data_IF_172075305128
#
_entry.id   IF_172075305128
#
_cell.length_a   1.000
_cell.length_b   1.000
_cell.length_c   1.000
_cell.angle_alpha   90.00
_cell.angle_beta   90.00
_cell.angle_gamma   90.00
#
_symmetry.space_group_name_H-M   'P 1'
#
loop_
_entity.id
_entity.type
_entity.pdbx_description
1 polymer ?
#
# COMPACT_ATOMS: atom_id res chain seq x y z
N UNK A 1 26.92 18.48 -26.58
CA UNK A 1 25.72 17.19 -25.95
C UNK A 1 24.76 16.94 -27.39
N UNK A 2 23.98 15.67 -27.29
CA UNK A 2 23.53 15.37 -27.99
C UNK A 2 21.82 15.79 -28.22
N UNK A 3 21.80 16.10 -29.32
CA UNK A 3 20.17 16.76 -29.60
C UNK A 3 19.33 16.03 -28.75
N UNK A 4 18.36 16.34 -27.87
CA UNK A 4 16.82 16.13 -27.19
C UNK A 4 16.13 15.51 -28.94
N UNK A 5 15.90 13.62 -28.32
CA UNK A 5 15.02 13.15 -29.13
C UNK A 5 13.15 13.81 -29.61
N UNK A 6 12.91 14.43 -28.66
CA UNK A 6 11.64 15.77 -29.18
C UNK A 6 12.29 16.63 -30.02
N UNK A 7 13.07 17.08 -30.34
CA UNK A 7 13.82 17.52 -31.33
C UNK A 7 14.04 17.40 -32.64
N UNK A 8 14.29 15.77 -32.88
CA UNK A 8 14.70 15.56 -33.77
C UNK A 8 16.13 14.93 -33.72
N UNK A 9 16.80 14.32 -32.43
CA UNK A 9 17.84 13.31 -32.44
C UNK A 9 17.63 12.28 -32.42
N UNK A 10 18.37 11.38 -31.66
CA UNK A 10 18.56 10.02 -30.85
C UNK A 10 17.65 9.99 -30.01
N UNK A 11 16.94 8.97 -29.30
CA UNK A 11 16.70 8.72 -28.07
C UNK A 11 17.62 7.94 -27.09
N UNK A 12 17.85 8.40 -26.47
CA UNK A 12 18.77 7.37 -25.70
C UNK A 12 18.71 6.05 -25.09
N UNK A 13 16.95 6.06 -24.65
CA UNK A 13 16.82 4.61 -24.20
C UNK A 13 16.51 4.06 -25.73
N UNK A 14 17.17 2.77 -26.40
CA UNK A 14 16.67 2.00 -27.55
C UNK A 14 16.01 0.37 -26.82
N UNK A 15 15.98 0.82 -25.90
CA UNK A 15 15.66 -0.83 -25.50
C UNK A 15 13.86 -0.73 -25.83
N UNK A 16 13.28 -1.97 -26.15
CA UNK A 16 11.87 -1.71 -26.49
C UNK A 16 11.28 -2.93 -25.22
N UNK A 17 11.90 -3.71 -24.81
CA UNK A 17 11.21 -4.55 -24.01
C UNK A 17 12.26 -4.42 -22.91
N UNK A 18 12.23 -4.13 -21.81
CA UNK A 18 13.69 -3.85 -20.84
C UNK A 18 13.20 -5.28 -19.71
N UNK A 19 11.93 -5.50 -19.34
CA UNK A 19 11.93 -6.49 -18.14
C UNK A 19 11.91 -8.26 -18.93
N UNK A 20 13.37 -8.75 -18.88
CA UNK A 20 13.45 -10.32 -19.11
C UNK A 20 13.40 -10.89 -18.18
N UNK A 21 12.97 -10.62 -16.57
CA UNK A 21 12.41 -11.64 -15.69
C UNK A 21 10.91 -12.59 -15.95
N UNK A 22 10.77 -13.76 -15.89
CA UNK A 22 9.62 -14.54 -16.92
C UNK A 22 9.02 -14.85 -15.49
N UNK A 23 7.31 -14.56 -15.54
CA UNK A 23 7.01 -15.00 -14.58
C UNK A 23 6.79 -16.77 -14.42
N UNK A 24 6.88 -17.46 -13.38
CA UNK A 24 6.81 -18.78 -13.12
C UNK A 24 5.23 -19.50 -13.53
N UNK A 25 4.88 -19.47 -14.73
CA UNK A 25 3.45 -19.83 -14.90
C UNK A 25 3.19 -21.24 -15.11
N UNK A 26 4.13 -22.48 -15.27
CA UNK A 26 3.94 -23.92 -15.37
C UNK A 26 4.25 -24.05 -13.77
N UNK A 27 4.08 -23.40 -12.86
CA UNK A 27 4.24 -23.52 -11.35
C UNK A 27 3.47 -23.18 -10.76
N UNK A 28 2.64 -21.76 -11.28
CA UNK A 28 1.06 -21.62 -11.33
C UNK A 28 0.59 -22.36 -11.81
N UNK A 29 0.24 -23.24 -12.96
CA UNK A 29 -0.52 -24.15 -13.55
C UNK A 29 -0.75 -25.12 -12.20
N UNK A 30 0.34 -25.47 -12.28
CA UNK A 30 0.49 -27.04 -11.14
C UNK A 30 0.05 -26.97 -9.72
N UNK A 31 0.06 -25.69 -9.46
CA UNK A 31 -0.86 -25.28 -7.55
C UNK A 31 -2.05 -25.42 -8.06
N UNK A 32 -2.34 -24.91 -9.41
CA UNK A 32 -3.95 -24.34 -9.57
C UNK A 32 -4.73 -25.38 -10.06
N UNK A 33 -3.83 -26.76 -11.15
CA UNK A 33 -4.70 -27.86 -11.40
C UNK A 33 -4.11 -28.78 -10.62
N UNK A 34 -3.50 -29.14 -9.81
CA UNK A 34 -3.71 -30.03 -8.10
C UNK A 34 -5.08 -29.56 -7.42
N UNK A 35 -5.13 -28.36 -7.15
CA UNK A 35 -6.27 -28.02 -6.25
C UNK A 35 -7.58 -28.53 -6.84
N UNK A 36 -7.52 -28.45 -8.59
CA UNK A 36 -9.20 -29.04 -9.06
C UNK A 36 -9.27 -30.61 -9.06
N UNK A 37 -7.65 -30.88 -9.39
CA UNK A 37 -7.94 -32.73 -9.47
C UNK A 37 -8.13 -33.20 -7.95
N UNK A 38 -7.75 -32.16 -6.41
CA UNK A 38 -8.27 -32.57 -5.34
C UNK A 38 -10.20 -32.26 -5.16
N UNK A 39 -10.30 -31.64 -6.00
CA UNK A 39 -11.85 -30.56 -5.54
C UNK A 39 -11.59 -29.77 -4.69
N UNK A 40 -10.70 -29.39 -3.96
CA UNK A 40 -10.39 -28.74 -3.02
C UNK A 40 -10.73 -27.03 -3.19
N UNK A 41 -12.08 -27.08 -3.56
CA UNK A 41 -12.06 -25.13 -4.67
C UNK A 41 -13.06 -24.25 -3.34
N UNK A 42 -13.22 -24.86 -1.87
CA UNK A 42 -13.39 -23.68 -0.93
C UNK A 42 -12.88 -23.85 0.19
N UNK A 43 -13.17 -23.22 1.42
CA UNK A 43 -12.67 -23.71 2.89
C UNK A 43 -11.27 -22.36 3.35
N UNK A 44 -11.47 -22.77 4.49
CA UNK A 44 -10.35 -21.79 5.27
C UNK A 44 -10.27 -22.51 6.63
N UNK A 45 -9.26 -22.50 6.96
CA UNK A 45 -8.65 -23.05 8.42
C UNK A 45 -8.07 -24.39 8.39
N UNK A 46 -7.91 -24.70 6.80
CA UNK A 46 -7.42 -26.02 6.28
C UNK A 46 -6.76 -26.06 5.15
N UNK A 47 -5.86 -27.05 4.82
CA UNK A 47 -5.82 -27.44 3.39
C UNK A 47 -4.87 -26.10 3.15
N UNK A 48 -4.75 -26.11 1.88
CA UNK A 48 -4.05 -24.33 1.17
C UNK A 48 -4.41 -23.22 2.18
N UNK A 49 -5.24 -23.02 2.06
CA UNK A 49 -5.63 -21.87 2.81
C UNK A 49 -4.62 -21.91 4.10
N UNK A 50 -4.74 -22.58 5.08
CA UNK A 50 -4.23 -23.01 6.31
C UNK A 50 -2.30 -23.20 5.88
N UNK A 51 -2.12 -23.79 5.18
CA UNK A 51 -0.55 -23.77 4.70
C UNK A 51 -0.08 -22.56 4.16
N UNK A 52 -1.07 -21.46 3.08
CA UNK A 52 -0.45 -20.15 2.70
C UNK A 52 -0.54 -19.39 4.34
N UNK A 53 -1.47 -19.65 5.12
CA UNK A 53 -1.09 -18.67 6.43
C UNK A 53 0.23 -18.90 7.15
N UNK A 54 0.50 -20.07 6.98
CA UNK A 54 1.33 -20.50 7.93
C UNK A 54 2.78 -20.21 7.11
N UNK A 55 2.23 -20.68 6.24
CA UNK A 55 4.28 -19.42 5.34
C UNK A 55 3.95 -18.31 5.81
N UNK A 56 3.39 -17.48 5.56
CA UNK A 56 3.36 -16.08 4.92
C UNK A 56 3.47 -15.70 6.40
N UNK A 57 2.97 -15.97 7.56
CA UNK A 57 3.29 -16.38 9.06
C UNK A 57 4.68 -16.33 9.70
N UNK A 58 5.08 -17.26 8.97
CA UNK A 58 6.41 -17.42 9.10
C UNK A 58 7.46 -16.68 8.51
N UNK A 59 7.46 -15.83 7.17
CA UNK A 59 7.95 -15.39 6.50
C UNK A 59 7.95 -13.76 7.35
N UNK A 60 6.87 -13.52 7.78
CA UNK A 60 6.62 -12.30 8.22
C UNK A 60 7.36 -12.09 10.01
N UNK A 61 6.84 -13.17 10.77
CA UNK A 61 7.61 -13.98 12.50
C UNK A 61 6.68 -13.45 13.10
N UNK A 62 5.25 -12.93 12.44
CA UNK A 62 4.56 -12.70 13.39
C UNK A 62 3.68 -14.11 14.20
N UNK A 63 2.53 -13.99 14.85
CA UNK A 63 1.99 -15.11 16.23
C UNK A 63 0.63 -15.35 15.24
N UNK A 64 0.09 -14.46 14.37
CA UNK A 64 -0.92 -14.66 13.59
C UNK A 64 -1.26 -14.57 12.45
N UNK A 65 -1.58 -14.86 11.42
CA UNK A 65 -2.25 -14.62 10.12
C UNK A 65 -3.51 -15.15 9.60
N UNK A 66 -3.92 -14.62 8.95
CA UNK A 66 -5.40 -14.71 8.35
C UNK A 66 -5.57 -14.11 6.67
N UNK A 67 -6.23 -14.94 6.01
CA UNK A 67 -6.63 -14.65 4.74
C UNK A 67 -7.36 -14.58 4.29
N UNK A 68 -8.42 -13.01 3.66
CA UNK A 68 -9.34 -12.54 3.72
C UNK A 68 -9.34 -12.55 1.88
N UNK A 69 -10.84 -12.11 1.27
CA UNK A 69 -10.90 -12.14 -0.24
C UNK A 69 -10.14 -11.11 -1.30
N UNK A 70 -10.23 -9.86 0.03
CA UNK A 70 -9.49 -8.42 -0.92
C UNK A 70 -8.54 -7.53 0.41
N UNK A 71 -7.63 -7.01 0.31
CA UNK A 71 -7.36 -5.66 1.38
C UNK A 71 -7.75 -5.18 1.73
N UNK A 72 -8.91 -4.65 1.40
CA UNK A 72 -10.34 -3.65 1.95
C UNK A 72 -10.76 -4.42 3.04
N UNK A 73 -10.82 -5.88 2.88
CA UNK A 73 -11.43 -6.41 3.73
C UNK A 73 -10.42 -7.00 5.08
N UNK A 74 -9.44 -6.71 4.99
CA UNK A 74 -8.28 -7.18 5.57
C UNK A 74 -8.70 -6.13 6.79
N UNK A 75 -8.18 -4.46 5.96
CA UNK A 75 -8.54 -3.53 6.78
C UNK A 75 -10.05 -3.42 7.23
N UNK A 76 -10.84 -3.57 6.73
CA UNK A 76 -11.96 -3.70 7.26
C UNK A 76 -12.31 -4.52 8.80
N UNK A 77 -11.66 -5.98 9.02
CA UNK A 77 -11.40 -6.95 9.62
C UNK A 77 -10.54 -6.21 11.19
N UNK A 78 -9.94 -5.23 10.53
CA UNK A 78 -9.05 -5.38 11.45
C UNK A 78 -9.31 -3.88 11.88
N UNK A 79 -9.85 -2.60 11.59
CA UNK A 79 -10.88 -2.11 12.56
C UNK A 79 -11.58 -2.64 13.20
N UNK A 80 -12.72 -3.64 13.00
CA UNK A 80 -13.32 -4.25 14.04
C UNK A 80 -12.37 -4.76 15.10
N UNK A 81 -11.49 -5.50 14.61
CA UNK A 81 -10.74 -5.70 15.36
C UNK A 81 -10.01 -4.87 16.54
N UNK A 82 -9.39 -4.14 16.39
CA UNK A 82 -9.42 -2.82 16.96
C UNK A 82 -10.47 -1.74 17.76
N UNK A 83 -11.59 -2.61 17.76
CA UNK A 83 -12.88 -1.69 18.57
C UNK A 83 -13.22 -0.41 17.81
N UNK A 84 -12.79 0.46 16.55
CA UNK A 84 -13.24 0.80 15.76
C UNK A 84 -14.69 0.76 15.53
N UNK A 85 -15.34 1.65 15.78
CA UNK A 85 -16.83 1.98 15.38
C UNK A 85 -17.52 2.68 15.31
N UNK A 86 -18.94 3.21 15.83
CA UNK A 86 -19.51 4.11 15.37
C UNK A 86 -19.80 5.25 16.46
N UNK A 87 -19.08 6.37 15.73
CA UNK A 87 -18.27 7.69 16.06
C UNK A 87 -17.50 8.16 16.46
N UNK A 88 -16.46 6.80 16.03
CA UNK A 88 -15.29 6.79 16.61
C UNK A 88 -14.08 7.73 15.30
N UNK A 89 -12.99 7.98 15.03
CA UNK A 89 -12.32 8.82 14.31
C UNK A 89 -11.18 7.66 13.95
N UNK A 90 -10.66 7.42 12.81
CA UNK A 90 -9.28 6.95 12.30
C UNK A 90 -8.54 8.40 11.42
N UNK A 91 -7.39 8.05 11.76
CA UNK A 91 -6.21 9.49 11.31
C UNK A 91 -5.62 8.35 9.90
N UNK A 92 -5.57 8.69 9.26
CA UNK A 92 -4.85 8.34 7.72
C UNK A 92 -4.05 9.46 6.95
N UNK A 93 -2.90 9.63 5.90
CA UNK A 93 -2.55 10.38 5.42
C UNK A 93 -3.53 10.84 3.88
N UNK A 94 -3.10 12.32 3.42
CA UNK A 94 -4.09 12.35 2.89
C UNK A 94 -3.95 11.76 1.10
N UNK A 95 -2.42 11.63 1.50
CA UNK A 95 -2.31 11.04 -0.08
C UNK A 95 -2.13 9.51 -0.09
N UNK A 96 -3.14 8.67 -0.45
CA UNK A 96 -3.46 7.36 0.03
C UNK A 96 -4.44 6.71 -1.37
N UNK A 97 -5.49 5.98 -0.81
CA UNK A 97 -5.90 5.00 -1.11
C UNK A 97 -7.71 5.19 -0.62
N UNK A 98 -8.75 4.79 -1.03
CA UNK A 98 -9.95 4.65 -0.66
C UNK A 98 -10.24 3.55 0.18
N UNK A 99 -9.40 2.17 -0.33
CA UNK A 99 -9.45 1.26 0.22
C UNK A 99 -9.21 0.88 1.88
N UNK A 100 -8.06 1.93 1.97
CA UNK A 100 -7.23 2.13 3.36
C UNK A 100 -8.42 2.42 4.54
N UNK A 101 -9.27 3.37 4.25
CA UNK A 101 -10.47 3.88 5.19
C UNK A 101 -12.06 3.61 4.70
N UNK A 102 -11.81 3.18 3.87
CA UNK A 102 -13.54 2.61 3.60
C UNK A 102 -14.17 1.29 4.53
N UNK A 103 -13.20 0.40 4.96
CA UNK A 103 -13.68 -0.29 6.11
C UNK A 103 -14.54 0.46 7.48
N UNK A 104 -13.78 1.68 7.93
CA UNK A 104 -13.98 2.58 8.99
C UNK A 104 -15.20 3.40 8.59
N UNK A 105 -15.32 3.66 7.50
CA UNK A 105 -17.08 4.09 7.02
C UNK A 105 -17.95 3.75 7.18
N UNK A 106 -17.88 2.13 6.56
CA UNK A 106 -18.73 1.29 7.63
C UNK A 106 -19.38 0.59 8.46
N UNK A 107 -17.97 1.04 9.04
CA UNK A 107 -18.18 0.61 10.48
C UNK A 107 -18.70 2.05 11.44
N UNK A 108 -18.88 3.33 10.90
CA UNK A 108 -19.49 4.21 11.87
C UNK A 108 -18.67 5.62 12.14
N UNK A 109 -16.85 5.20 11.84
CA UNK A 109 -16.24 5.80 11.84
C UNK A 109 -15.46 6.81 10.75
N UNK A 110 -15.37 7.81 11.25
CA UNK A 110 -14.71 9.00 10.25
C UNK A 110 -13.67 9.15 9.90
N UNK A 111 -12.55 8.82 8.71
CA UNK A 111 -11.50 9.20 8.32
C UNK A 111 -11.21 10.75 9.10
N UNK A 112 -9.87 10.85 9.18
CA UNK A 112 -9.69 12.33 9.63
C UNK A 112 -8.42 11.93 8.77
N UNK A 113 -8.02 12.85 7.81
CA UNK A 113 -6.76 13.15 6.88
C UNK A 113 -5.93 13.91 7.53
N UNK A 114 -4.56 13.13 7.25
CA UNK A 114 -3.09 14.28 7.80
C UNK A 114 -2.60 14.12 6.50
N UNK A 115 -1.39 15.61 6.47
CA UNK A 115 -0.64 15.72 5.62
C UNK A 115 0.67 14.85 5.66
N UNK A 116 1.94 14.65 5.02
CA UNK A 116 2.31 13.53 4.59
C UNK A 116 4.19 14.41 4.69
N UNK A 117 4.81 14.10 5.12
CA UNK A 117 6.40 14.23 4.80
C UNK A 117 6.62 14.29 3.77
N UNK A 118 7.77 15.83 3.45
CA UNK A 118 7.86 15.91 1.62
C UNK A 118 8.86 14.95 1.54
N UNK A 119 10.04 14.44 1.89
CA UNK A 119 10.72 13.76 1.22
C UNK A 119 10.25 12.51 1.63
N UNK A 120 9.72 11.70 1.66
CA UNK A 120 9.35 10.45 1.98
C UNK A 120 7.98 10.35 1.12
N UNK A 121 7.27 11.30 1.32
CA UNK A 121 5.94 11.32 0.79
C UNK A 121 5.05 10.65 1.67
N UNK A 122 5.30 9.81 2.44
CA UNK A 122 4.17 9.24 3.77
C UNK A 122 3.55 9.77 4.66
N UNK A 123 3.12 9.36 5.36
CA UNK A 123 2.10 9.94 6.90
C UNK A 123 3.47 10.81 7.24
N UNK A 124 2.80 12.20 7.81
CA UNK A 124 3.89 12.57 8.71
C UNK A 124 2.97 12.68 10.48
N UNK A 125 3.88 12.23 11.14
CA UNK A 125 3.53 11.35 12.47
C UNK A 125 3.25 12.80 13.46
N UNK A 126 4.03 14.26 13.02
CA UNK A 126 3.94 15.35 13.92
C UNK A 126 2.18 16.18 13.43
N UNK A 127 1.75 15.86 12.10
CA UNK A 127 0.30 15.83 11.83
C UNK A 127 -0.29 15.11 12.32
N UNK A 128 0.33 13.86 12.51
CA UNK A 128 -1.32 12.73 13.26
C UNK A 128 -0.92 13.09 14.77
N UNK A 129 -0.31 13.87 15.19
CA UNK A 129 -0.54 13.83 16.78
C UNK A 129 -1.56 15.26 16.90
N UNK A 130 -1.18 16.56 15.92
CA UNK A 130 -2.46 17.08 15.87
C UNK A 130 -3.57 17.37 15.72
N UNK A 131 -3.68 15.89 15.62
CA UNK A 131 -4.73 15.35 14.81
C UNK A 131 -5.94 14.37 15.92
N UNK A 132 -5.29 14.28 16.71
CA UNK A 132 -5.74 13.44 17.83
C UNK A 132 -7.09 13.97 18.70
N UNK A 133 -8.09 13.42 18.67
CA UNK A 133 -9.12 13.78 19.21
C UNK A 133 -9.49 12.58 20.68
N UNK A 134 -10.04 12.85 21.45
CA UNK A 134 -10.91 12.04 22.38
C UNK A 134 -11.61 10.70 21.42
N UNK A 135 -11.87 11.05 20.42
CA UNK A 135 -13.27 9.96 19.44
C UNK A 135 -11.69 9.45 18.98
N UNK A 136 -10.65 9.51 18.50
CA UNK A 136 -8.76 8.70 17.87
C UNK A 136 -9.33 7.40 18.29
N UNK A 137 -9.41 6.22 17.42
CA UNK A 137 -9.14 4.80 17.93
C UNK A 137 -8.15 4.04 17.22
N UNK A 138 -7.48 4.76 15.98
CA UNK A 138 -6.63 4.02 14.91
C UNK A 138 -6.01 5.12 14.28
N UNK A 139 -4.82 4.91 13.95
CA UNK A 139 -3.90 5.51 13.25
C UNK A 139 -3.46 4.19 11.75
N UNK A 140 -3.47 4.74 10.75
CA UNK A 140 -3.31 4.27 9.24
C UNK A 140 -2.25 4.72 8.87
N UNK A 141 -1.04 4.29 8.63
CA UNK A 141 0.15 4.23 8.37
C UNK A 141 -0.16 3.48 6.77
N UNK A 142 0.21 3.86 5.80
CA UNK A 142 0.08 3.42 4.37
C UNK A 142 1.67 3.44 3.95
N UNK A 143 2.36 1.98 3.97
CA UNK A 143 3.53 1.90 3.21
C UNK A 143 3.49 1.81 1.73
N UNK A 144 2.86 3.42 1.50
CA UNK A 144 2.88 3.43 -0.02
C UNK A 144 4.07 3.18 -1.13
N UNK A 145 3.77 2.60 -2.07
CA UNK A 145 4.18 1.96 -3.20
C UNK A 145 5.81 1.08 -2.16
N UNK A 146 5.92 0.81 -1.24
CA UNK A 146 6.41 -0.11 -0.53
C UNK A 146 7.85 0.42 0.26
N UNK A 147 7.56 2.26 0.23
CA UNK A 147 8.12 3.01 1.23
C UNK A 147 7.57 2.66 2.50
N UNK A 148 8.53 2.65 3.69
CA UNK A 148 8.45 2.48 5.17
C UNK A 148 7.98 3.73 6.03
N UNK A 149 6.97 4.17 6.30
CA UNK A 149 6.66 4.83 7.34
C UNK A 149 7.25 4.97 9.36
N UNK A 150 7.41 6.10 9.39
CA UNK A 150 8.26 5.93 10.88
C UNK A 150 7.84 5.40 11.73
N UNK A 151 7.45 3.76 12.01
CA UNK A 151 6.72 3.36 12.67
C UNK A 151 7.24 3.42 14.50
N UNK A 152 8.87 3.94 14.29
CA UNK A 152 9.26 4.26 15.97
C UNK A 152 8.33 5.44 16.07
N UNK A 153 7.80 6.50 15.59
CA UNK A 153 7.14 7.81 15.64
C UNK A 153 5.95 7.69 16.42
N UNK A 154 5.30 6.40 14.85
CA UNK A 154 3.75 6.33 14.89
C UNK A 154 3.41 5.36 16.18
N UNK A 155 4.30 4.11 16.49
CA UNK A 155 4.09 3.16 17.69
C UNK A 155 4.13 3.86 18.70
N UNK A 156 4.89 4.65 18.79
CA UNK A 156 5.05 5.89 20.24
C UNK A 156 4.11 6.35 20.67
N UNK A 157 3.44 7.34 19.55
CA UNK A 157 1.99 7.99 19.91
C UNK A 157 0.90 7.15 20.02
N UNK A 158 0.83 5.93 19.01
CA UNK A 158 -0.01 5.05 19.85
C UNK A 158 -0.11 4.67 21.22
N UNK A 159 0.99 4.03 21.45
CA UNK A 159 1.38 4.13 23.06
C UNK A 159 0.96 4.93 24.14
N UNK A 160 1.14 6.61 23.93
CA UNK A 160 0.99 7.59 24.88
C UNK A 160 -0.36 7.89 24.80
N UNK A 161 -1.49 7.97 23.35
CA UNK A 161 -2.65 7.82 23.20
C UNK A 161 -3.46 6.56 23.55
N UNK A 162 -2.80 5.56 23.91
CA UNK A 162 -3.84 4.23 23.75
C UNK A 162 -4.56 4.07 22.62
N UNK A 163 -4.16 4.61 21.28
CA UNK A 163 -4.40 4.34 20.27
C UNK A 163 -3.79 3.24 19.27
N UNK A 164 -4.81 2.52 18.71
CA UNK A 164 -4.08 1.39 17.95
C UNK A 164 -3.35 1.60 16.57
N UNK A 165 -2.42 1.14 16.28
CA UNK A 165 -1.68 1.43 14.69
C UNK A 165 -1.88 0.50 14.08
N UNK A 166 -2.77 0.91 12.61
CA UNK A 166 -3.23 -0.89 11.92
C UNK A 166 -2.41 -0.60 10.40
N UNK A 167 -1.62 -0.91 10.38
CA UNK A 167 -1.01 -1.35 9.26
C UNK A 167 -1.21 -1.00 7.68
N UNK A 168 -1.64 -0.02 6.58
CA UNK A 168 -1.87 -0.48 5.47
C UNK A 168 -0.58 -0.88 4.55
N UNK A 169 -0.30 -2.23 4.36
CA UNK A 169 1.44 -2.59 4.07
C UNK A 169 0.96 -3.38 2.41
N UNK A 170 -0.41 -3.18 2.04
CA UNK A 170 -0.98 -3.76 0.33
C UNK A 170 0.36 -3.23 -0.65
N UNK A 171 1.67 -2.84 -0.29
CA UNK A 171 2.56 -1.96 -1.29
C UNK A 171 3.88 -2.86 -0.65
N UNK A 172 3.88 -3.08 0.49
CA UNK A 172 5.26 -3.29 1.18
C UNK A 172 5.15 -4.73 1.77
N UNK A 173 5.24 -5.82 0.88
CA UNK A 173 4.96 -7.70 1.21
C UNK A 173 6.64 -7.51 1.11
N UNK A 174 7.51 -7.70 2.45
CA UNK A 174 8.93 -8.25 2.78
C UNK A 174 9.59 -6.58 3.17
N UNK A 175 9.20 -5.65 3.00
CA UNK A 175 9.76 -4.38 3.58
C UNK A 175 9.76 -4.53 4.97
N UNK A 176 10.91 -3.77 5.91
CA UNK A 176 11.21 -4.67 7.21
C UNK A 176 11.64 -2.07 7.22
N UNK A 177 11.32 -2.21 9.14
CA UNK A 177 11.44 -1.49 9.87
C UNK A 177 12.61 -2.05 11.01
N UNK A 178 14.04 -1.56 10.88
CA UNK A 178 14.97 -1.79 11.82
C UNK A 178 15.27 -3.30 11.64
N UNK A 179 15.04 -4.03 10.63
CA UNK A 179 15.48 -5.50 10.41
C UNK A 179 14.06 -6.44 10.91
N UNK A 180 12.96 -5.80 11.43
CA UNK A 180 11.72 -6.34 11.41
C UNK A 180 10.60 -6.15 9.91
N UNK A 181 10.23 -7.66 9.71
CA UNK A 181 9.11 -6.77 8.58
C UNK A 181 8.05 -6.26 9.16
N UNK A 182 7.86 -5.34 8.27
CA UNK A 182 6.45 -4.95 8.27
C UNK A 182 5.31 -6.25 8.39
N UNK A 183 4.15 -6.18 8.88
CA UNK A 183 3.75 -6.86 9.35
C UNK A 183 3.64 -8.09 11.10
N UNK A 184 4.69 -6.92 11.27
CA UNK A 184 5.03 -7.57 12.81
C UNK A 184 5.05 -6.36 13.94
N UNK A 185 5.12 -5.74 13.39
CA UNK A 185 5.23 -4.40 13.95
C UNK A 185 3.13 -3.40 14.51
N UNK A 186 3.08 -2.98 13.78
CA UNK A 186 1.93 -2.52 14.31
C UNK A 186 0.74 -3.56 14.98
N UNK A 187 0.01 -2.84 15.69
CA UNK A 187 -1.28 -4.04 15.80
C UNK A 187 -1.90 -4.79 15.80
N UNK A 188 -2.50 -4.40 14.07
CA UNK A 188 -2.76 -5.06 12.61
C UNK A 188 -1.83 -4.47 11.61
N UNK A 189 -1.67 -5.49 10.92
CA UNK A 189 -0.91 -5.16 9.24
C UNK A 189 -1.89 -5.71 8.51
N UNK A 190 -2.07 -4.92 7.38
CA UNK A 190 -3.04 -5.31 6.25
C UNK A 190 -2.39 -5.55 4.92
N UNK A 191 -2.15 -6.35 4.18
CA UNK A 191 -1.89 -6.77 3.08
C UNK A 191 -2.91 -7.52 1.43
N UNK A 192 -2.63 -7.01 0.53
CA UNK A 192 -3.25 -6.94 -0.84
C UNK A 192 -2.32 -8.33 -1.57
N UNK A 193 -3.53 -8.78 -2.21
CA UNK A 193 -2.83 -9.59 -3.27
C UNK A 193 -3.36 -9.84 -4.27
N UNK A 194 -4.11 -8.70 -4.69
CA UNK A 194 -4.36 -8.24 -6.16
C UNK A 194 -3.14 -8.33 -6.90
N UNK A 195 -3.67 -8.71 -8.24
CA UNK A 195 -2.81 -8.31 -9.48
C UNK A 195 -2.66 -9.43 -10.00
N UNK A 196 -1.13 -9.78 -11.09
CA UNK A 196 -0.44 -10.74 -11.39
C UNK A 196 0.75 -10.66 -11.49
N UNK A 197 1.73 -11.01 -11.37
CA UNK A 197 2.98 -11.02 -11.47
C UNK A 197 3.61 -10.36 -13.20
N UNK A 198 4.96 -9.23 -13.23
CA UNK A 198 5.13 -8.98 -11.97
C UNK A 198 4.49 -7.73 -11.70
N UNK A 199 3.53 -7.07 -12.62
CA UNK A 199 3.11 -5.89 -12.10
C UNK A 199 1.62 -5.89 -11.10
N UNK A 200 1.70 -6.94 -10.52
CA UNK A 200 0.34 -6.80 -9.40
C UNK A 200 1.21 -6.23 -7.81
N UNK A 201 0.98 -6.61 -7.03
CA UNK A 201 0.89 -6.36 -5.52
C UNK A 201 2.17 -7.38 -5.94
N UNK A 202 3.33 -7.00 -4.38
CA UNK A 202 4.24 -7.78 -4.36
C UNK A 202 4.13 -9.49 -4.08
N UNK A 203 3.24 -9.77 -3.53
CA UNK A 203 2.52 -11.03 -3.32
C UNK A 203 1.37 -10.92 -4.08
N UNK A 204 1.11 -11.82 -5.17
CA UNK A 204 -0.35 -11.65 -6.12
C UNK A 204 -0.73 -13.16 -6.23
N UNK A 205 -2.27 -13.02 -6.27
CA UNK A 205 -3.40 -14.42 -6.61
C UNK A 205 -4.52 -13.89 -7.37
N UNK A 206 -4.39 -12.89 -8.15
CA UNK A 206 -5.67 -11.99 -8.51
C UNK A 206 -6.05 -11.16 -7.81
N UNK A 207 -6.73 -11.78 -6.95
CA UNK A 207 -7.63 -11.26 -5.77
C UNK A 207 -7.13 -11.74 -4.36
N UNK A 208 -7.17 -11.13 -3.28
CA UNK A 208 -7.15 -11.22 -1.75
C UNK A 208 -6.29 -10.71 -0.84
N UNK A 209 -6.16 -11.00 -0.02
CA UNK A 209 -5.93 -9.89 1.37
C UNK A 209 -5.37 -10.73 2.22
N UNK A 210 -4.56 -10.37 3.30
CA UNK A 210 -3.87 -11.01 4.64
C UNK A 210 -4.03 -10.07 5.59
N UNK A 211 -4.50 -10.64 7.21
CA UNK A 211 -3.85 -9.50 8.16
C UNK A 211 -3.72 -10.63 8.98
N UNK A 212 -2.29 -9.67 9.61
CA UNK A 212 -1.12 -10.37 10.18
C UNK A 212 -1.64 -9.50 11.44
N UNK A 213 -0.97 -10.37 12.93
CA UNK A 213 -0.78 -9.46 14.40
C UNK A 213 -0.36 -10.48 15.09
N UNK A 214 0.37 -9.67 16.22
CA UNK A 214 0.73 -10.34 17.48
C UNK A 214 -0.35 -10.65 18.74
N UNK A 215 -1.13 -9.97 18.73
CA UNK A 215 -2.52 -10.05 19.20
C UNK A 215 -3.25 -10.83 19.29
N UNK A 216 -3.84 -11.67 20.39
CA UNK A 216 -4.44 -12.77 20.47
C UNK A 216 -5.99 -12.43 19.83
N UNK A 217 -6.33 -11.49 21.12
CA UNK A 217 -7.97 -10.63 20.98
C UNK A 217 -8.07 -10.24 19.33
N UNK A 218 -6.96 -9.47 18.95
CA UNK A 218 -7.30 -9.03 17.34
C UNK A 218 -7.71 -10.24 16.56
N UNK A 219 -6.78 -10.94 16.64
CA UNK A 219 -7.15 -12.45 15.77
C UNK A 219 -8.44 -13.18 15.75
N UNK A 220 -8.67 -13.37 17.02
CA UNK A 220 -9.93 -14.09 17.59
C UNK A 220 -11.25 -13.17 17.09
N UNK A 221 -11.04 -11.36 17.26
CA UNK A 221 -12.07 -10.90 16.87
C UNK A 221 -12.19 -10.69 15.06
N UNK A 222 -11.53 -10.38 14.41
CA UNK A 222 -11.35 -10.95 12.90
C UNK A 222 -11.96 -12.08 12.28
N UNK A 223 -11.53 -13.53 12.94
CA UNK A 223 -11.89 -14.63 13.24
C UNK A 223 -13.72 -14.73 13.19
N UNK A 224 -14.38 -14.34 14.38
CA UNK A 224 -15.69 -13.98 14.48
C UNK A 224 -16.43 -13.10 13.56
N UNK A 225 -15.44 -12.38 13.05
CA UNK A 225 -15.96 -11.09 12.42
C UNK A 225 -16.07 -11.13 10.57
N UNK A 226 -14.78 -12.43 9.96
CA UNK A 226 -15.02 -12.42 8.68
C UNK A 226 -14.85 -13.92 8.03
N UNK A 227 -14.38 -14.61 9.29
CA UNK A 227 -14.19 -16.33 8.69
C UNK A 227 -16.03 -17.17 9.08
N UNK A 228 -16.95 -16.44 9.20
CA UNK A 228 -18.02 -17.04 9.20
C UNK A 228 -17.72 -19.06 8.46
N UNK A 229 -17.70 -20.14 8.96
CA UNK A 229 -17.78 -21.80 9.45
C UNK A 229 -16.09 -21.98 8.90
N UNK A 230 -15.47 -21.12 9.32
CA UNK A 230 -13.70 -21.97 9.34
C UNK A 230 -13.43 -22.70 9.74
N UNK A 231 -12.79 -23.87 9.19
CA UNK A 231 -12.74 -25.01 9.72
C UNK A 231 -11.69 -24.69 11.21
N UNK A 232 -11.92 -25.73 12.29
CA UNK A 232 -10.91 -25.49 13.61
C UNK A 232 -11.28 -24.29 14.44
N UNK A 233 -12.41 -23.65 13.63
CA UNK A 233 -12.71 -22.09 14.59
C UNK A 233 -13.33 -22.52 16.11
N UNK A 234 -13.87 -23.54 16.25
CA UNK A 234 -14.12 -23.26 17.85
C UNK A 234 -12.59 -23.56 18.79
N UNK A 235 -11.40 -24.29 18.17
CA UNK A 235 -10.47 -24.17 18.86
C UNK A 235 -9.94 -23.32 18.64
N UNK A 236 -9.54 -22.21 17.81
CA UNK A 236 -9.06 -21.30 17.29
C UNK A 236 -9.68 -19.98 18.35
N UNK A 237 -11.15 -19.99 18.83
CA UNK A 237 -11.65 -19.41 19.75
C UNK A 237 -11.32 -19.41 20.65
N UNK A 238 -10.41 -19.04 21.97
CA UNK A 238 -9.74 -19.31 22.81
C UNK A 238 -10.63 -18.68 23.94
N UNK A 239 -10.85 -17.09 23.76
CA UNK A 239 -11.12 -16.24 24.52
C UNK A 239 -12.23 -16.33 25.05
N UNK A 240 -12.35 -16.52 26.54
CA UNK A 240 -14.09 -16.31 27.10
C UNK A 240 -15.05 -15.71 26.31
N UNK A 241 -14.81 -14.85 26.15
CA UNK A 241 -15.98 -13.77 25.48
C UNK A 241 -16.20 -14.60 23.82
N UNK A 242 -15.25 -15.18 22.99
CA UNK A 242 -16.03 -15.62 21.67
C UNK A 242 -15.71 -17.04 21.83
N UNK A 243 -15.83 -17.64 22.93
CA UNK A 243 -16.38 -19.10 22.66
C UNK A 243 -17.65 -19.24 22.34
N UNK A 244 -18.37 -20.49 21.34
CA UNK A 244 -19.58 -20.90 21.28
C UNK A 244 -19.96 -19.68 20.53
N UNK A 245 -18.93 -19.10 19.79
CA UNK A 245 -19.50 -17.77 18.36
C UNK A 245 -19.60 -18.41 17.33
N UNK A 246 -18.52 -19.54 17.41
CA UNK A 246 -18.60 -20.47 16.18
C UNK A 246 -19.68 -20.53 15.25
N UNK A 247 -20.97 -21.25 16.10
CA UNK A 247 -22.40 -21.14 15.39
C UNK A 247 -22.95 -19.88 15.05
N UNK A 248 -22.17 -19.01 16.14
CA UNK A 248 -23.34 -17.75 15.91
C UNK A 248 -22.85 -16.70 14.91
N UNK A 249 -23.93 -15.92 14.21
CA UNK A 249 -23.35 -15.11 13.08
C UNK A 249 -22.76 -13.65 13.61
N UNK A 250 -21.72 -13.28 13.54
CA UNK A 250 -21.55 -12.01 14.20
C UNK A 250 -20.94 -11.42 12.93
N UNK A 251 -20.75 -11.71 12.20
CA UNK A 251 -20.12 -11.09 10.85
C UNK A 251 -20.24 -11.89 9.08
N UNK A 252 -19.41 -11.58 8.55
CA UNK A 252 -19.00 -11.84 7.22
C UNK A 252 -18.63 -12.75 6.48
N UNK A 253 -18.79 -13.32 5.61
CA UNK A 253 -18.01 -14.62 5.17
C UNK A 253 -16.66 -14.07 3.74
N UNK A 254 -15.46 -13.49 4.29
CA UNK A 254 -14.77 -12.84 3.95
C UNK A 254 -13.40 -13.92 3.48
N UNK A 255 -13.77 -15.07 3.33
CA UNK A 255 -12.48 -16.08 2.96
C UNK A 255 -12.22 -15.49 1.74
N UNK A 256 -10.76 -15.90 1.82
CA UNK A 256 -9.93 -16.31 0.35
C UNK A 256 -10.08 -16.97 -0.62
N UNK A 257 -10.52 -16.82 -1.69
CA UNK A 257 -10.52 -18.37 -2.51
C UNK A 257 -9.28 -19.28 -2.37
N UNK A 258 -9.70 -20.52 -2.61
CA UNK A 258 -8.04 -21.58 -2.75
C UNK A 258 -7.49 -21.62 -3.98
N UNK A 259 -7.54 -21.26 -5.04
CA UNK A 259 -7.30 -20.88 -6.55
C UNK A 259 -6.41 -19.58 -5.94
N UNK A 260 -6.73 -18.49 -5.74
CA UNK A 260 -6.27 -16.87 -5.14
C UNK A 260 -5.01 -17.84 -4.53
N UNK A 261 -5.03 -18.27 -4.07
CA UNK A 261 -4.19 -18.32 -2.50
C UNK A 261 -2.86 -19.56 -3.11
N UNK A 262 -3.25 -20.27 -4.31
CA UNK A 262 -2.44 -20.93 -5.04
C UNK A 262 -1.59 -20.08 -5.89
N UNK A 263 -2.17 -19.36 -6.26
CA UNK A 263 -1.40 -18.34 -7.36
C UNK A 263 0.14 -17.43 -6.43
N UNK A 264 -0.74 -17.02 -4.77
CA UNK A 264 0.13 -16.14 -4.28
C UNK A 264 1.08 -17.05 -3.46
N UNK A 265 0.76 -18.76 -3.17
CA UNK A 265 2.15 -19.59 -3.11
C UNK A 265 3.14 -19.42 -3.78
N UNK A 266 3.27 -19.02 -5.23
CA UNK A 266 4.00 -19.41 -6.13
C UNK A 266 4.48 -17.95 -6.22
N UNK A 267 3.84 -16.88 -6.00
CA UNK A 267 4.45 -15.52 -6.17
C UNK A 267 4.87 -15.30 -4.52
N UNK A 268 5.05 -15.96 -3.38
CA UNK A 268 5.71 -15.60 -2.15
C UNK A 268 7.25 -16.44 -2.03
N UNK A 269 7.03 -17.25 -2.47
CA UNK A 269 8.29 -17.95 -3.35
C UNK A 269 9.49 -17.79 -3.92
N UNK A 270 9.12 -16.58 -4.36
CA UNK A 270 10.14 -16.06 -5.54
C UNK A 270 10.40 -14.51 -5.07
N UNK A 271 9.42 -13.97 -3.92
CA UNK A 271 9.14 -12.50 -3.26
C UNK A 271 10.90 -11.92 -3.02
N UNK A 272 11.37 -12.89 -2.20
CA UNK A 272 13.11 -11.84 -1.63
C UNK A 272 13.83 -11.48 -3.06
N UNK A 273 13.85 -12.40 -3.57
CA UNK A 273 14.51 -12.30 -5.09
C UNK A 273 14.10 -11.29 -5.94
N UNK A 274 12.85 -11.11 -5.81
CA UNK A 274 12.09 -9.97 -7.02
C UNK A 274 12.24 -8.53 -5.97
N UNK A 275 12.23 -8.78 -4.80
CA UNK A 275 12.61 -7.54 -3.91
C UNK A 275 13.90 -7.14 -4.00
N UNK A 276 15.12 -7.63 -3.89
CA UNK A 276 16.44 -7.57 -3.87
C UNK A 276 16.92 -7.10 -5.06
N UNK A 277 16.44 -7.85 -6.70
CA UNK A 277 16.76 -7.31 -7.78
C UNK A 277 16.17 -5.70 -8.17
N UNK A 278 14.82 -5.67 -7.56
CA UNK A 278 14.17 -4.17 -7.97
C UNK A 278 15.01 -3.15 -6.80
N UNK A 279 15.33 -3.65 -5.80
CA UNK A 279 16.03 -2.42 -5.36
C UNK A 279 17.44 -2.25 -5.61
N UNK A 280 17.88 -2.93 -5.90
CA UNK A 280 19.19 -2.94 -6.69
C UNK A 280 19.21 -2.33 -8.26
N UNK A 281 18.43 -2.57 -8.81
CA UNK A 281 17.97 -1.97 -9.42
C UNK A 281 17.46 0.02 -9.19
N UNK A 282 16.54 -0.02 -7.90
CA UNK A 282 16.21 1.13 -7.25
C UNK A 282 17.28 2.46 -6.86
N UNK A 283 18.22 1.54 -6.49
CA UNK A 283 19.52 1.83 -5.86
C UNK A 283 20.58 2.51 -6.55
N UNK A 284 20.87 2.02 -8.15
CA UNK A 284 21.49 2.33 -8.86
C UNK A 284 20.92 3.63 -9.49
N UNK A 285 19.57 3.37 -9.82
CA UNK A 285 19.11 4.62 -10.07
C UNK A 285 18.52 5.96 -9.45
N UNK A 286 18.51 5.80 -8.51
CA UNK A 286 18.61 6.71 -7.09
C UNK A 286 19.52 7.64 -7.04
N UNK A 287 20.94 6.88 -7.06
CA UNK A 287 22.36 7.68 -6.51
C UNK A 287 22.63 8.14 -7.79
N UNK A 288 22.08 8.01 -8.89
CA UNK A 288 22.31 9.04 -10.33
C UNK A 288 21.78 10.16 -10.41
N UNK A 289 20.34 9.63 -10.10
CA UNK A 289 19.41 10.94 -10.14
C UNK A 289 19.30 11.66 -8.98
N UNK A 290 20.47 11.38 -8.17
CA UNK A 290 20.14 12.63 -7.11
C UNK A 290 21.69 14.05 -7.12
N UNK A 291 22.27 13.12 -8.51
CA UNK A 291 23.10 14.24 -9.18
C UNK A 291 22.66 15.46 -10.26
N UNK A 292 21.21 14.78 -10.40
CA UNK A 292 20.63 15.48 -11.68
C UNK A 292 20.00 16.37 -11.47
N UNK A 293 19.31 18.06 -11.76
CA UNK A 293 19.27 18.79 -11.68
C UNK A 293 17.70 18.48 -12.08
N UNK A 294 16.56 19.16 -11.25
CA UNK A 294 15.11 19.20 -12.16
C UNK A 294 14.68 17.77 -11.18
N UNK A 295 14.93 16.87 -11.02
CA UNK A 295 14.43 15.67 -10.26
C UNK A 295 15.24 15.23 -8.86
N UNK A 296 14.62 14.65 -7.85
CA UNK A 296 14.38 14.38 -6.40
C UNK A 296 14.10 13.04 -6.33
N UNK A 297 14.89 11.93 -6.13
CA UNK A 297 14.35 10.82 -5.45
C UNK A 297 13.52 10.62 -4.61
N UNK A 298 12.51 9.89 -3.98
CA UNK A 298 11.65 9.86 -2.73
C UNK A 298 12.30 9.21 -1.97
N UNK A 299 12.98 9.58 -0.44
CA UNK A 299 13.76 9.28 0.35
C UNK A 299 12.96 8.50 1.00
N UNK A 300 13.70 7.29 1.94
CA UNK A 300 13.42 6.36 3.10
C UNK A 300 13.96 6.71 4.04
N UNK A 301 13.37 6.15 5.25
CA UNK A 301 13.97 6.92 6.82
C UNK A 301 14.90 5.80 6.94
N UNK A 302 16.20 6.08 7.51
CA UNK A 302 17.35 5.54 8.06
C UNK A 302 16.98 4.22 7.99
N UNK A 303 16.24 3.30 9.06
CA UNK A 303 15.76 2.11 9.26
C UNK A 303 14.72 1.62 8.83
N UNK A 304 14.35 2.32 7.79
CA UNK A 304 13.52 1.83 6.37
C UNK A 304 14.30 0.75 5.69
N UNK A 305 13.73 -0.40 5.17
CA UNK A 305 14.06 -1.06 4.29
C UNK A 305 13.35 -1.33 2.72
N UNK A 306 13.03 -0.58 1.26
CA UNK A 306 12.06 -0.28 1.40
C UNK A 306 11.20 -1.70 0.60
N UNK A 307 10.39 -2.47 0.16
CA UNK A 307 10.37 -3.31 -1.08
C UNK A 307 8.84 -3.14 -1.34
N UNK A 308 9.05 -4.24 -2.26
CA UNK A 308 7.50 -4.40 -3.25
C UNK A 308 7.12 -4.28 -4.40
N UNK A 309 8.08 -2.43 -3.98
CA UNK A 309 7.84 -1.38 -5.25
C UNK A 309 6.89 -1.48 -6.18
N UNK A 310 5.46 -1.18 -6.02
CA UNK A 310 4.18 -1.60 -6.54
C UNK A 310 3.68 -0.01 -7.11
N UNK A 311 3.69 -0.02 -8.75
CA UNK A 311 3.44 1.24 -8.98
C UNK A 311 4.83 2.26 -9.43
N UNK A 312 6.10 1.61 -9.28
CA UNK A 312 7.07 1.94 -9.29
C UNK A 312 7.58 2.82 -8.77
N UNK A 313 8.80 3.11 -8.70
CA UNK A 313 9.65 3.90 -7.83
C UNK A 313 9.39 5.43 -7.95
N UNK A 314 9.50 6.59 -7.46
CA UNK A 314 8.80 7.38 -7.27
C UNK A 314 10.21 8.56 -7.17
N UNK A 315 9.49 9.77 -7.98
CA UNK A 315 10.57 11.16 -7.43
C UNK A 315 9.58 12.16 -7.79
N UNK A 316 10.56 13.17 -7.08
CA UNK A 316 9.67 14.80 -7.12
C UNK A 316 10.43 15.39 -8.20
N UNK A 317 9.52 16.19 -9.22
CA UNK A 317 9.74 17.22 -10.01
C UNK A 317 10.00 18.51 -9.21
N UNK A 318 11.07 18.35 -9.81
CA UNK A 318 12.00 20.39 -8.82
C UNK A 318 12.09 21.33 -10.54
N UNK A 319 10.60 22.03 -10.65
CA UNK A 319 10.97 22.83 -11.32
C UNK A 319 11.63 24.07 -11.23
N UNK A 320 12.31 24.33 -9.75
CA UNK A 320 13.05 25.30 -9.58
C UNK A 320 14.45 25.35 -10.28
N UNK A 321 14.94 24.18 -10.34
CA UNK A 321 15.96 23.53 -10.84
C UNK A 321 16.41 23.76 -12.54
N UNK A 322 15.38 24.40 -12.92
CA UNK A 322 15.15 24.37 -14.23
C UNK A 322 14.29 25.20 -15.14
N UNK A 323 14.23 26.42 -14.58
CA UNK A 323 14.09 27.58 -14.32
C UNK A 323 12.30 27.53 -15.12
N UNK A 324 11.94 26.51 -14.08
CA UNK A 324 10.20 26.50 -14.16
C UNK A 324 9.55 25.93 -15.61
N UNK A 325 10.42 25.07 -15.77
CA UNK A 325 9.81 24.30 -17.02
C UNK A 325 9.02 23.41 -16.28
N UNK A 326 7.82 23.57 -17.10
CA UNK A 326 6.10 22.99 -16.93
C UNK A 326 6.87 21.36 -16.96
N UNK A 327 6.22 20.80 -16.00
CA UNK A 327 6.05 19.21 -15.68
C UNK A 327 5.69 18.34 -17.30
N UNK A 328 4.84 18.95 -17.83
CA UNK A 328 4.41 18.10 -19.09
C UNK A 328 5.42 17.70 -19.61
N UNK A 329 6.05 19.19 -20.21
CA UNK A 329 7.41 19.37 -20.90
C UNK A 329 8.32 18.48 -20.41
N UNK A 330 8.94 18.39 -19.50
CA UNK A 330 9.66 17.47 -19.10
C UNK A 330 9.70 15.83 -19.18
N UNK A 331 7.85 15.57 -18.35
CA UNK A 331 7.84 14.24 -19.00
C UNK A 331 7.78 13.83 -19.99
N UNK A 332 7.15 14.89 -21.26
CA UNK A 332 7.23 14.65 -22.67
C UNK A 332 8.40 14.47 -23.53
N UNK A 333 9.76 15.56 -22.65
CA UNK A 333 10.96 14.70 -23.13
C UNK A 333 11.57 13.61 -22.92
N UNK A 334 11.75 13.21 -21.64
CA UNK A 334 11.84 12.15 -21.42
C UNK A 334 11.46 10.70 -21.89
N UNK A 335 10.22 10.98 -21.90
CA UNK A 335 9.60 10.23 -22.94
C UNK A 335 9.79 9.73 -24.47
N UNK A 336 10.27 11.02 -24.67
CA UNK A 336 10.99 11.03 -26.42
C UNK A 336 12.20 10.46 -26.52
N UNK A 337 12.79 10.69 -25.06
CA UNK A 337 14.25 10.22 -24.90
C UNK A 337 13.94 7.95 -24.76
N UNK A 338 12.39 7.74 -24.66
CA UNK A 338 12.39 6.34 -24.58
C UNK A 338 12.35 5.69 -22.63
N UNK A 339 11.88 6.83 -21.89
CA UNK A 339 12.18 6.72 -20.60
C UNK A 339 10.32 5.75 -19.96
N UNK A 340 10.18 5.36 -19.84
CA UNK A 340 9.04 4.73 -19.63
C UNK A 340 8.58 5.26 -17.72
N UNK A 341 8.44 6.92 -18.36
CA UNK A 341 8.40 7.60 -17.06
C UNK A 341 6.94 8.15 -17.10
N UNK A 342 5.79 8.53 -15.95
CA UNK A 342 4.53 8.65 -15.66
C UNK A 342 4.84 9.64 -14.94
N UNK A 343 3.41 10.78 -14.50
CA UNK A 343 3.10 11.40 -13.64
C UNK A 343 1.69 10.11 -12.76
N UNK A 344 2.19 10.81 -11.69
CA UNK A 344 0.98 9.96 -10.20
C UNK A 344 -0.32 11.12 -11.06
N UNK A 345 -1.71 10.45 -10.98
CA UNK A 345 -2.53 10.77 -11.65
C UNK A 345 -3.63 10.94 -10.87
N UNK A 346 -3.54 10.74 -9.48
CA UNK A 346 -4.51 10.69 -8.70
C UNK A 346 -4.83 11.87 -8.14
N UNK A 347 -6.01 11.73 -7.28
CA UNK A 347 -6.83 12.88 -6.69
C UNK A 347 -5.88 12.65 -5.16
N UNK A 348 -6.05 13.79 -4.19
CA UNK A 348 -5.48 13.35 -2.68
C UNK A 348 -7.19 12.83 -2.24
N UNK A 349 -7.04 11.64 -1.47
CA UNK A 349 -8.14 11.56 -0.59
C UNK A 349 -9.19 12.83 -0.44
N UNK A 350 -8.67 13.25 0.71
CA UNK A 350 -9.47 14.73 1.26
C UNK A 350 -10.47 15.53 -0.03
N UNK A 351 -9.98 15.58 -1.17
CA UNK A 351 -10.51 16.20 -2.37
C UNK A 351 -11.48 15.19 -3.53
N UNK A 352 -11.48 14.26 -3.22
CA UNK A 352 -12.85 13.37 -3.03
C UNK A 352 -14.14 13.99 -2.95
N UNK A 353 -14.91 13.70 -3.93
CA UNK A 353 -16.25 14.86 -3.50
C UNK A 353 -17.52 14.70 -2.20
N UNK A 354 -17.07 13.00 -1.70
CA UNK A 354 -17.53 12.57 -0.09
C UNK A 354 -16.84 13.36 1.12
N UNK A 355 -15.84 13.83 0.84
CA UNK A 355 -15.20 14.48 1.21
C UNK A 355 -14.78 16.45 1.45
N UNK A 356 -15.51 16.66 0.41
CA UNK A 356 -15.72 17.81 0.42
C UNK A 356 -17.30 18.38 0.74
N UNK A 357 -18.17 17.87 -0.07
CA UNK A 357 -19.55 18.09 0.26
C UNK A 357 -20.14 17.05 1.54
N UNK A 358 -20.06 16.15 2.38
CA UNK A 358 -20.21 14.93 3.00
C UNK A 358 -21.50 13.86 1.97
N UNK A 359 -21.27 12.38 2.66
CA UNK A 359 -22.26 11.76 1.80
C UNK A 359 -22.93 11.03 3.29
N UNK A 360 -24.20 10.84 2.62
CA UNK A 360 -25.15 10.19 3.80
C UNK A 360 -24.82 8.54 3.33
N UNK A 361 -24.10 8.03 3.74
CA UNK A 361 -23.39 6.93 3.62
C UNK A 361 -24.97 5.84 3.92
N UNK A 362 -25.42 5.74 5.10
CA UNK A 362 -26.62 4.80 5.07
C UNK A 362 -27.84 5.30 5.19
N UNK A 363 -27.72 6.62 4.83
CA UNK A 363 -29.30 7.46 4.55
C UNK A 363 -30.11 7.84 6.04
N UNK A 364 -30.87 8.96 5.95
CA UNK A 364 -31.86 9.96 6.80
C UNK A 364 -30.20 10.03 7.81
N UNK A 365 -29.58 10.86 7.32
CA UNK A 365 -28.25 12.05 8.07
C UNK A 365 -27.85 10.86 9.21
N UNK A 366 -27.86 9.59 8.95
CA UNK A 366 -26.72 8.88 9.66
C UNK A 366 -25.94 8.27 9.73
N UNK A 367 -24.82 8.16 8.48
CA UNK A 367 -23.62 8.20 8.38
C UNK A 367 -22.75 8.48 8.92
N UNK A 368 -21.51 8.27 9.39
CA UNK A 368 -20.36 9.35 9.31
C UNK A 368 -20.13 10.59 9.09
N UNK A 369 -20.46 10.68 8.04
CA UNK A 369 -19.82 12.13 6.45
C UNK A 369 -21.43 12.75 6.49
N UNK A 370 -22.66 12.21 7.01
CA UNK A 370 -23.89 12.70 7.01
C UNK A 370 -24.49 13.28 8.01
N UNK A 371 -24.09 13.92 9.20
CA UNK A 371 -24.89 14.49 9.99
C UNK A 371 -24.35 14.26 11.83
N UNK A 372 -25.11 14.47 12.92
CA UNK A 372 -24.85 14.46 14.27
C UNK A 372 -25.26 13.02 15.02
N UNK A 373 -25.76 12.56 14.01
CA UNK A 373 -26.77 10.75 14.64
C UNK A 373 -25.40 9.89 15.31
N UNK A 374 -24.48 9.96 14.80
CA UNK A 374 -23.19 9.26 15.97
C UNK A 374 -22.63 10.02 16.99
N UNK A 375 -23.08 11.48 17.79
CA UNK A 375 -22.04 11.98 18.75
C UNK A 375 -21.28 12.94 17.70
N UNK A 376 -20.82 12.55 16.38
CA UNK A 376 -20.03 12.96 15.82
C UNK A 376 -20.44 14.41 15.80
N UNK A 377 -19.37 15.40 15.22
CA UNK A 377 -19.96 17.17 15.33
C UNK A 377 -20.17 16.80 13.58
N UNK A 378 -21.02 17.98 13.05
CA UNK A 378 -20.90 18.07 11.48
C UNK A 378 -19.98 18.31 10.74
N UNK A 379 -19.80 17.31 9.59
CA UNK A 379 -19.04 17.25 8.72
C UNK A 379 -19.14 18.38 7.70
N UNK A 380 -17.83 18.82 8.54
CA UNK A 380 -17.46 20.41 7.28
C UNK A 380 -16.90 20.73 6.18
N UNK A 381 -16.61 18.81 5.84
CA UNK A 381 -15.71 19.15 4.22
C UNK A 381 -14.39 19.53 4.36
N UNK A 382 -13.33 19.27 3.48
CA UNK A 382 -12.28 19.67 3.58
C UNK A 382 -11.94 20.72 2.52
N UNK A 383 -11.18 22.13 2.45
CA UNK A 383 -10.64 23.07 1.68
C UNK A 383 -9.31 22.66 1.30
N UNK A 384 -9.02 23.31 0.16
CA UNK A 384 -7.57 23.57 -0.32
C UNK A 384 -7.03 24.56 0.56
N UNK A 385 -5.51 23.62 0.46
CA UNK A 385 -4.82 24.52 1.79
C UNK A 385 -4.70 23.78 3.32
N UNK A 386 -5.58 22.67 3.60
CA UNK A 386 -5.83 21.94 4.60
C UNK A 386 -4.58 20.67 4.49
N UNK A 387 -3.99 20.78 3.31
CA UNK A 387 -3.12 19.81 3.46
C UNK A 387 -2.03 20.50 2.29
N UNK A 388 -1.30 21.06 3.07
CA UNK A 388 -0.40 21.74 2.29
C UNK A 388 0.57 20.84 1.46
N UNK A 389 1.56 20.23 1.73
CA UNK A 389 2.63 20.00 2.21
C UNK A 389 2.19 18.34 0.65
N UNK A 390 1.06 18.16 0.73
CA UNK A 390 0.73 17.04 -0.22
C UNK A 390 -0.30 17.75 -1.61
N UNK A 391 -0.72 19.01 -1.27
CA UNK A 391 -1.31 19.58 -2.04
C UNK A 391 0.12 20.29 -3.30
N UNK A 392 0.88 20.56 -2.61
CA UNK A 392 2.24 21.45 -3.42
C UNK A 392 3.14 20.22 -4.39
N UNK A 393 2.81 18.86 -3.90
CA UNK A 393 3.68 17.68 -4.35
C UNK A 393 3.33 17.07 -5.31
N UNK A 394 1.17 16.57 -5.07
CA UNK A 394 0.91 15.74 -6.05
C UNK A 394 0.90 16.24 -7.50
N UNK A 395 1.04 17.45 -7.97
CA UNK A 395 1.30 17.51 -9.53
C UNK A 395 3.11 17.17 -9.83
N UNK A 396 3.74 17.04 -8.76
CA UNK A 396 4.53 16.89 -9.26
C UNK A 396 5.77 15.22 -8.81
N UNK A 397 5.00 14.18 -8.34
CA UNK A 397 5.30 12.88 -8.35
C UNK A 397 5.47 12.62 -9.61
N UNK A 398 6.42 12.01 -9.96
CA UNK A 398 6.97 11.04 -10.92
C UNK A 398 7.13 9.95 -10.85
N UNK A 399 7.15 8.66 -11.72
CA UNK A 399 7.37 7.17 -11.34
C UNK A 399 7.66 6.57 -12.85
N UNK A 400 9.02 5.61 -12.20
CA UNK A 400 9.44 4.60 -12.93
C UNK A 400 9.37 3.45 -12.77
N UNK A 401 9.03 2.43 -13.63
CA UNK A 401 8.39 0.86 -13.39
C UNK A 401 10.09 0.33 -12.38
N UNK A 402 10.26 -0.26 -11.54
CA UNK A 402 11.49 -0.92 -10.96
C UNK A 402 11.12 -2.83 -11.42
N UNK A 403 11.85 -2.64 -12.54
CA UNK A 403 12.53 -3.66 -12.85
C UNK A 403 13.23 -4.76 -11.92
N UNK A 404 13.04 -6.16 -12.33
CA UNK A 404 13.93 -7.12 -11.58
C UNK A 404 14.61 -7.47 -12.19
N UNK A 405 14.83 -7.89 -14.12
CA UNK A 405 15.69 -8.35 -14.56
C UNK A 405 16.10 -7.27 -15.92
N UNK A 406 16.31 -6.04 -15.55
CA UNK A 406 16.49 -5.17 -16.75
C UNK A 406 17.63 -5.44 -17.63
N UNK A 407 17.32 -5.51 -18.87
CA UNK A 407 18.16 -5.33 -20.54
C UNK A 407 19.23 -5.03 -20.09
N UNK A 408 20.43 -5.44 -20.80
CA UNK A 408 21.76 -4.74 -20.35
C UNK A 408 21.66 -2.98 -21.35
N UNK A 409 22.32 -2.31 -20.23
CA UNK A 409 22.24 -1.06 -21.34
C UNK A 409 20.50 0.10 -21.46
N UNK A 410 19.92 -0.79 -20.26
CA UNK A 410 18.61 0.13 -20.22
C UNK A 410 18.68 1.02 -19.04
N UNK A 411 19.29 0.77 -18.14
CA UNK A 411 19.58 1.74 -16.85
C UNK A 411 20.13 2.74 -17.13
N UNK A 412 21.34 2.43 -17.83
CA UNK A 412 22.34 3.45 -18.27
C UNK A 412 21.84 4.23 -19.31
N UNK A 413 21.26 3.95 -20.44
CA UNK A 413 20.35 5.21 -21.12
C UNK A 413 18.92 5.62 -20.12
N UNK A 414 18.50 5.16 -19.18
CA UNK A 414 17.80 6.29 -18.28
C UNK A 414 18.31 7.34 -17.82
N UNK A 415 19.68 6.27 -17.25
CA UNK A 415 20.27 7.51 -16.54
C UNK A 415 20.65 8.82 -17.97
N UNK A 416 21.22 8.41 -18.65
CA UNK A 416 21.98 9.36 -19.82
C UNK A 416 20.46 10.05 -20.37
N UNK A 417 18.89 9.33 -20.30
CA UNK A 417 17.88 10.63 -21.10
C UNK A 417 17.79 11.56 -19.83
N UNK A 418 17.79 11.19 -18.65
CA UNK A 418 17.46 12.05 -17.79
C UNK A 418 18.52 13.26 -17.72
N UNK A 419 19.86 13.11 -17.42
CA UNK A 419 21.54 14.56 -17.58
C UNK A 419 20.98 14.70 -19.34
N UNK A 420 20.18 14.35 -19.89
CA UNK A 420 20.19 14.93 -21.47
C UNK A 420 19.26 15.76 -21.32
N UNK A 421 18.38 15.43 -20.81
CA UNK A 421 17.50 16.63 -20.54
C UNK A 421 17.46 17.55 -19.55
N UNK A 422 18.10 17.13 -18.58
CA UNK A 422 18.62 18.70 -17.76
C UNK A 422 19.68 19.20 -18.10
N UNK A 423 20.44 18.59 -19.24
CA UNK A 423 21.58 19.37 -20.15
C UNK A 423 20.67 20.96 -21.01
N UNK A 424 19.70 20.23 -21.18
CA UNK A 424 19.20 20.53 -22.94
C UNK A 424 17.72 21.69 -22.71
N UNK A 425 17.53 21.35 -21.25
CA UNK A 425 15.93 22.14 -20.73
C UNK A 425 15.71 23.58 -21.58
N UNK A 426 16.35 24.62 -21.17
CA UNK A 426 15.97 25.56 -22.29
C UNK A 426 15.76 25.98 -23.62
N UNK A 427 16.09 24.60 -24.36
CA UNK A 427 15.51 24.06 -25.53
C UNK A 427 14.02 23.61 -25.42
N UNK A 428 13.58 23.42 -24.49
CA UNK A 428 12.05 22.77 -24.52
C UNK A 428 11.41 23.74 -24.29
#
# INVERSE_FOLDING_TARGET
MSELAILGGKPAVTVENPERWKRPIDEEKEEVCRLIEQGFLSGSGTGLPKEFEDEFRKYIGCNFCLTVDHGSTALASAFYAVKVGPGDEVITPTLGYIGTYCGALHLGARPVFCDIDPDTLLIDPQDVERRITPRTRAIIPIHFWGNVCDMDALMDIGRRYGIAVVEDAAHAHGAEWDGVKIGNIGDVTCFSLQGTMPGGKPVCGGEGGIATTNVREFYERMLAYCHLHRAGVTEELTLPEYRGLDSEVLGLKWRAHPLALALAKVSLRSLDYRNGRRDEFRRKLFEALNEIPGVKPVRSYPKAKPAGFYGGLKMIYQPEDLDGLPVERYVEALRAEGVPISRYGRSLEHQRMIFRKGFDLWGHGRGPLGGEFLGLPPFKGYREGDFPVAESLIGRILSIPAYIEPEEGFLEGVIEAFEKVAANYKRL
#
